data_IF_799411514402
#
_entry.id   IF_799411514402
#
_cell.length_a   1.000
_cell.length_b   1.000
_cell.length_c   1.000
_cell.angle_alpha   90.00
_cell.angle_beta   90.00
_cell.angle_gamma   90.00
#
_symmetry.space_group_name_H-M   'P 1'
#
loop_
_entity.id
_entity.type
_entity.pdbx_description
1 polymer ?
#
# COMPACT_ATOMS: atom_id res chain seq x y z
N UNK A 1 37.03 34.89 21.97
CA UNK A 1 36.15 34.47 21.05
C UNK A 1 35.88 33.12 21.07
N UNK A 2 35.24 32.62 21.43
CA UNK A 2 35.41 31.61 22.12
C UNK A 2 34.37 30.10 21.12
N UNK A 3 34.99 29.28 20.75
CA UNK A 3 34.02 28.46 20.41
C UNK A 3 33.26 27.35 20.48
N UNK A 4 32.22 27.64 19.31
CA UNK A 4 30.79 26.98 19.75
C UNK A 4 31.23 25.63 19.22
N UNK A 5 32.07 24.66 19.86
CA UNK A 5 32.20 23.37 19.63
C UNK A 5 30.85 22.94 20.77
N UNK A 6 29.64 22.34 19.53
CA UNK A 6 28.81 21.72 20.27
C UNK A 6 29.65 20.11 20.62
N UNK A 7 28.81 19.87 21.94
CA UNK A 7 29.84 18.86 22.14
C UNK A 7 29.47 17.33 22.15
N UNK A 8 30.40 16.48 21.13
CA UNK A 8 30.06 15.44 20.43
C UNK A 8 29.19 14.49 21.05
N UNK A 9 29.31 14.45 22.23
CA UNK A 9 27.46 13.48 22.95
C UNK A 9 26.39 14.15 22.37
N UNK A 10 26.00 15.50 22.23
CA UNK A 10 24.66 15.88 21.37
C UNK A 10 24.63 15.09 20.29
N UNK A 11 25.53 15.44 19.29
CA UNK A 11 25.81 14.95 17.96
C UNK A 11 25.35 13.45 17.93
N UNK A 12 25.97 13.17 18.91
CA UNK A 12 25.66 11.28 18.71
C UNK A 12 23.62 11.01 19.03
N UNK A 13 23.60 11.57 20.32
CA UNK A 13 22.20 11.44 20.96
C UNK A 13 21.15 11.67 19.55
N UNK A 14 21.59 12.79 19.01
CA UNK A 14 20.75 13.48 17.51
C UNK A 14 20.43 12.13 16.75
N UNK A 15 21.80 11.41 16.21
CA UNK A 15 21.63 10.78 15.19
C UNK A 15 21.45 9.47 15.79
N UNK A 16 20.87 9.01 16.72
CA UNK A 16 20.86 7.65 17.56
C UNK A 16 18.75 7.81 17.50
N UNK A 17 18.81 9.01 18.17
CA UNK A 17 17.20 8.96 17.62
C UNK A 17 16.49 9.40 16.77
N UNK A 18 17.13 10.09 15.44
CA UNK A 18 16.93 10.05 14.01
C UNK A 18 16.76 8.59 13.69
N UNK A 19 17.60 7.62 13.64
CA UNK A 19 17.32 6.74 13.37
C UNK A 19 16.30 5.41 13.63
N UNK A 20 16.00 6.03 15.22
CA UNK A 20 15.21 5.09 15.88
C UNK A 20 13.47 5.85 15.23
N UNK A 21 13.34 7.36 15.08
CA UNK A 21 11.85 7.33 14.71
C UNK A 21 12.31 6.85 13.23
N UNK A 22 13.39 7.14 12.37
CA UNK A 22 13.03 6.75 11.08
C UNK A 22 12.67 5.35 10.79
N UNK A 23 13.15 4.55 11.89
CA UNK A 23 12.94 3.10 11.48
C UNK A 23 11.47 2.71 12.01
N UNK A 24 11.03 3.41 12.83
CA UNK A 24 9.60 3.25 13.29
C UNK A 24 8.59 3.72 12.35
N UNK A 25 9.18 4.85 11.71
CA UNK A 25 8.25 5.46 10.39
C UNK A 25 8.01 4.04 9.64
N UNK A 26 8.99 3.45 8.89
CA UNK A 26 8.77 2.39 8.38
C UNK A 26 8.24 1.06 8.79
N UNK A 27 8.28 0.78 9.58
CA UNK A 27 7.61 -0.16 10.66
C UNK A 27 6.14 0.10 10.63
N UNK A 28 6.09 1.15 10.74
CA UNK A 28 3.98 1.76 10.62
C UNK A 28 3.69 1.27 9.55
N UNK A 29 4.35 2.14 8.56
CA UNK A 29 4.22 1.85 7.38
C UNK A 29 3.62 0.61 6.43
N UNK A 30 5.12 -0.45 7.02
CA UNK A 30 5.10 -1.80 6.25
C UNK A 30 4.04 -2.35 7.18
N UNK A 31 3.34 -2.18 8.55
CA UNK A 31 2.17 -2.86 9.27
C UNK A 31 1.14 -2.19 8.71
N UNK A 32 0.88 -1.12 8.44
CA UNK A 32 -0.37 -0.91 8.21
C UNK A 32 -0.69 -1.08 7.17
N UNK A 33 0.40 -1.61 6.10
CA UNK A 33 -0.05 -2.11 4.71
C UNK A 33 -0.03 -3.50 4.20
N UNK A 34 0.44 -4.09 5.52
CA UNK A 34 0.37 -5.75 5.62
C UNK A 34 -1.27 -5.87 5.83
N UNK A 35 -1.58 -4.86 6.87
CA UNK A 35 -2.74 -4.97 7.34
C UNK A 35 -4.02 -4.84 6.60
N UNK A 36 -3.99 -3.64 5.63
CA UNK A 36 -4.58 -3.25 4.74
C UNK A 36 -4.27 -4.54 3.90
N UNK A 37 -3.57 -4.90 2.93
CA UNK A 37 -3.98 -6.16 1.91
C UNK A 37 -4.60 -7.50 2.36
N UNK A 38 -4.12 -7.90 3.82
CA UNK A 38 -5.10 -8.58 4.15
C UNK A 38 -6.75 -8.53 4.55
N UNK A 39 -6.93 -7.04 5.35
CA UNK A 39 -8.52 -6.90 4.87
C UNK A 39 -9.22 -6.77 3.74
N UNK A 40 -7.59 -6.68 2.67
CA UNK A 40 -8.51 -6.63 1.13
C UNK A 40 -8.77 -8.05 0.78
N UNK A 41 -7.88 -9.11 0.84
CA UNK A 41 -8.30 -10.19 0.84
C UNK A 41 -9.29 -10.94 1.38
N UNK A 42 -9.59 -10.61 2.39
CA UNK A 42 -10.93 -11.13 3.02
C UNK A 42 -12.05 -10.10 2.22
N UNK A 43 -11.95 -8.99 1.98
CA UNK A 43 -13.16 -8.26 1.20
C UNK A 43 -13.14 -8.92 -0.54
N UNK A 44 -12.39 -9.08 -0.73
CA UNK A 44 -12.55 -10.10 -2.38
C UNK A 44 -12.70 -11.34 -2.19
N UNK A 45 -12.46 -12.25 -0.81
CA UNK A 45 -13.24 -13.40 -0.97
C UNK A 45 -14.57 -13.11 -1.04
N UNK A 46 -15.42 -11.96 -0.43
CA UNK A 46 -16.54 -12.25 -0.79
C UNK A 46 -17.38 -11.61 -1.76
N UNK A 47 -16.14 -10.99 -3.18
CA UNK A 47 -16.80 -11.43 -4.32
C UNK A 47 -17.32 -12.24 -5.62
N UNK A 48 -16.57 -13.65 -4.52
CA UNK A 48 -17.14 -14.94 -5.22
C UNK A 48 -18.31 -15.00 -5.13
N UNK A 49 -19.09 -14.04 -4.62
CA UNK A 49 -20.36 -14.47 -4.39
C UNK A 49 -21.22 -12.87 -5.14
N UNK A 50 -21.70 -13.42 -6.57
CA UNK A 50 -22.07 -11.45 -6.92
C UNK A 50 -22.97 -11.15 -6.75
N UNK A 51 -24.20 -11.28 -5.69
CA UNK A 51 -24.79 -10.56 -5.36
C UNK A 51 -23.94 -9.33 -4.29
N UNK A 52 -22.74 -10.06 -3.62
CA UNK A 52 -22.32 -9.09 -2.97
C UNK A 52 -20.90 -7.75 -4.26
N UNK A 53 -20.46 -8.49 -4.46
CA UNK A 53 -19.95 -7.73 -5.58
C UNK A 53 -20.35 -6.54 -6.36
N UNK A 54 -21.81 -7.23 -6.74
CA UNK A 54 -22.83 -6.33 -7.35
C UNK A 54 -23.35 -5.00 -6.66
N UNK A 55 -23.19 -5.35 -5.03
CA UNK A 55 -23.82 -3.92 -4.14
C UNK A 55 -22.48 -3.42 -3.72
N UNK A 56 -21.56 -4.27 -3.54
CA UNK A 56 -19.76 -3.21 -3.30
C UNK A 56 -19.64 -2.34 -4.63
N UNK A 57 -19.27 -3.22 -5.92
CA UNK A 57 -18.47 -2.46 -6.73
C UNK A 57 -19.30 -1.57 -7.88
N UNK A 58 -20.88 -1.93 -7.90
CA UNK A 58 -21.74 -1.31 -8.37
C UNK A 58 -22.55 -0.31 -7.61
N UNK A 59 -23.14 -0.71 -6.53
CA UNK A 59 -24.33 0.00 -5.85
C UNK A 59 -23.48 1.16 -5.04
N UNK A 60 -22.57 0.15 -4.51
CA UNK A 60 -22.36 1.31 -3.01
C UNK A 60 -21.19 2.20 -3.74
N UNK A 61 -20.05 1.84 -4.05
CA UNK A 61 -18.81 2.52 -4.69
C UNK A 61 -19.06 3.09 -5.30
N UNK A 62 -19.47 2.44 -6.88
CA UNK A 62 -20.13 2.86 -7.76
C UNK A 62 -18.78 3.09 -9.09
N UNK A 63 -17.85 2.06 -8.40
CA UNK A 63 -16.59 1.84 -9.17
C UNK A 63 -16.33 1.60 -10.87
N UNK A 64 -17.15 0.79 -10.85
CA UNK A 64 -17.89 -0.18 -12.27
C UNK A 64 -18.60 0.34 -12.80
N UNK A 65 -18.76 0.87 -13.96
CA UNK A 65 -20.28 1.74 -15.03
C UNK A 65 -20.97 -0.01 -15.56
N UNK A 66 -20.31 -0.54 -15.60
CA UNK A 66 -20.58 -2.22 -15.91
C UNK A 66 -21.14 -3.01 -15.07
N UNK A 67 -22.47 -3.97 -14.61
CA UNK A 67 -22.96 -4.54 -13.57
C UNK A 67 -21.65 -5.73 -13.45
N UNK A 68 -21.53 -5.83 -12.10
CA UNK A 68 -20.32 -7.07 -11.98
C UNK A 68 -20.70 -8.11 -12.03
N UNK A 69 -19.92 -9.23 -12.87
CA UNK A 69 -19.83 -10.60 -13.66
C UNK A 69 -18.70 -10.90 -12.85
N UNK A 70 -18.85 -12.79 -12.55
CA UNK A 70 -17.58 -13.36 -12.46
C UNK A 70 -17.67 -14.78 -13.08
N UNK A 71 -17.03 -14.87 -14.39
CA UNK A 71 -16.82 -15.27 -15.00
C UNK A 71 -15.54 -16.80 -14.77
N UNK A 72 -15.29 -17.71 -15.68
CA UNK A 72 -14.40 -18.72 -14.98
C UNK A 72 -12.89 -17.85 -14.91
N UNK A 73 -12.52 -17.02 -16.02
CA UNK A 73 -10.95 -16.28 -16.19
C UNK A 73 -11.23 -15.64 -14.73
N UNK A 74 -12.25 -14.14 -14.08
CA UNK A 74 -12.34 -13.59 -13.27
C UNK A 74 -11.84 -14.14 -11.79
N UNK A 75 -12.64 -15.31 -11.83
CA UNK A 75 -12.70 -16.52 -10.72
C UNK A 75 -11.38 -16.87 -10.46
N UNK A 76 -10.27 -17.13 -11.84
CA UNK A 76 -9.09 -17.50 -11.29
C UNK A 76 -7.86 -16.72 -11.32
N UNK A 77 -8.29 -14.73 -11.75
CA UNK A 77 -7.82 -13.71 -11.35
C UNK A 77 -8.00 -12.89 -10.34
N UNK A 78 -9.04 -13.58 -9.67
CA UNK A 78 -9.54 -13.09 -8.26
C UNK A 78 -8.68 -13.68 -7.55
N UNK A 79 -8.94 -15.28 -7.46
CA UNK A 79 -7.95 -16.37 -6.72
C UNK A 79 -7.19 -15.61 -6.41
N UNK A 80 -5.83 -15.67 -7.65
CA UNK A 80 -4.87 -15.06 -7.66
C UNK A 80 -4.47 -13.69 -7.05
N UNK A 81 -5.04 -12.73 -6.88
CA UNK A 81 -5.25 -11.31 -6.68
C UNK A 81 -5.44 -11.63 -5.02
N UNK A 82 -5.86 -12.28 -4.00
CA UNK A 82 -6.22 -12.82 -3.05
C UNK A 82 -5.05 -13.57 -2.35
N UNK A 83 -4.52 -14.67 -3.23
CA UNK A 83 -3.08 -15.07 -3.25
C UNK A 83 -2.41 -14.04 -2.74
N UNK A 84 -1.75 -13.48 -3.93
CA UNK A 84 -0.59 -12.30 -3.81
C UNK A 84 -1.17 -11.28 -3.34
N UNK A 85 -2.41 -10.73 -2.22
CA UNK A 85 -2.22 -9.84 -1.15
C UNK A 85 -2.36 -10.57 0.11
N UNK A 86 -2.60 -11.89 0.24
CA UNK A 86 -1.86 -12.73 1.60
C UNK A 86 -0.61 -12.70 1.61
N UNK A 87 0.61 -12.75 0.40
CA UNK A 87 1.19 -13.51 0.17
C UNK A 87 2.10 -11.64 0.45
N UNK A 88 1.59 -11.16 -0.15
CA UNK A 88 2.32 -9.73 0.30
C UNK A 88 2.07 -8.81 1.67
N UNK A 89 1.04 -9.49 2.28
CA UNK A 89 0.18 -9.19 3.08
C UNK A 89 1.15 -9.71 4.38
N UNK A 90 1.34 -10.78 4.33
CA UNK A 90 2.64 -11.39 5.15
C UNK A 90 4.20 -11.25 5.10
N UNK A 91 4.20 -10.69 4.24
CA UNK A 91 5.58 -10.44 4.05
C UNK A 91 5.55 -8.97 4.41
N UNK A 92 5.09 -7.76 4.30
CA UNK A 92 4.96 -6.75 5.02
C UNK A 92 5.09 -6.47 6.69
N UNK A 93 4.32 -7.79 6.92
CA UNK A 93 4.11 -7.86 8.62
C UNK A 93 5.32 -8.48 9.37
N UNK A 94 5.84 -9.06 8.10
CA UNK A 94 6.87 -10.37 8.75
C UNK A 94 8.63 -9.30 8.81
N UNK A 95 8.51 -8.62 7.93
CA UNK A 95 9.94 -7.93 7.51
C UNK A 95 9.91 -6.90 8.66
N UNK A 96 9.14 -6.78 9.23
CA UNK A 96 9.24 -5.73 10.79
C UNK A 96 10.39 -5.99 12.04
N UNK A 97 9.92 -7.64 11.88
CA UNK A 97 10.94 -8.10 12.93
C UNK A 97 12.17 -8.99 12.47
N UNK A 98 12.19 -8.76 10.81
CA UNK A 98 13.92 -8.99 10.63
C UNK A 98 14.65 -7.65 10.61
N UNK A 99 14.61 -6.88 10.76
CA UNK A 99 15.14 -5.98 11.64
C UNK A 99 16.33 -5.37 10.51
N UNK A 100 16.12 -5.88 9.40
CA UNK A 100 17.38 -5.35 8.04
C UNK A 100 16.45 -4.58 7.31
N UNK A 101 17.17 -2.86 7.32
CA UNK A 101 16.42 -1.98 6.88
C UNK A 101 16.47 -1.37 5.08
N UNK A 102 17.76 -2.33 4.58
CA UNK A 102 17.63 -2.28 2.98
C UNK A 102 16.53 -3.40 2.52
N UNK A 103 16.34 -4.41 2.97
CA UNK A 103 14.86 -5.47 2.69
C UNK A 103 13.59 -4.65 3.23
N UNK A 104 13.61 -3.65 3.80
CA UNK A 104 12.26 -2.93 4.49
C UNK A 104 12.29 -1.66 3.42
N UNK A 105 13.21 -0.80 2.92
CA UNK A 105 13.38 -0.08 1.52
C UNK A 105 13.19 -0.71 0.45
N UNK A 106 13.61 -2.08 0.28
CA UNK A 106 13.07 -2.28 -1.20
C UNK A 106 11.37 -3.14 -0.95
N UNK A 107 10.97 -3.54 0.22
CA UNK A 107 9.45 -4.06 0.23
C UNK A 107 8.78 -2.44 -0.31
N UNK A 108 9.36 -1.35 0.29
CA UNK A 108 8.49 0.16 0.08
C UNK A 108 8.51 0.56 -1.45
N UNK A 109 9.80 0.17 -1.91
CA UNK A 109 9.91 0.39 -3.63
C UNK A 109 8.99 -0.69 -4.24
N UNK A 110 9.29 -1.54 -3.82
CA UNK A 110 8.29 -2.62 -4.46
C UNK A 110 6.64 -1.87 -4.71
N UNK A 111 6.23 -2.09 -3.21
CA UNK A 111 4.91 -1.28 -3.10
C UNK A 111 4.64 -0.34 -3.75
N UNK A 112 4.99 1.15 -3.48
CA UNK A 112 5.36 2.14 -4.49
C UNK A 112 4.68 2.01 -6.01
N UNK A 113 5.79 0.73 -6.53
CA UNK A 113 5.43 0.12 -8.27
C UNK A 113 4.40 -0.03 -8.63
N UNK A 114 3.91 -1.52 -7.66
CA UNK A 114 3.01 -2.12 -8.06
C UNK A 114 1.41 -0.85 -7.38
N UNK A 115 0.99 0.67 -6.67
CA UNK A 115 0.27 0.65 -6.77
C UNK A 115 0.37 2.43 -8.10
N UNK A 116 1.65 2.37 -8.31
CA UNK A 116 1.86 3.60 -9.45
C UNK A 116 1.31 2.91 -10.55
N UNK A 117 1.41 1.49 -10.88
CA UNK A 117 0.64 0.56 -11.99
C UNK A 117 -0.81 0.54 -11.84
N UNK A 118 -1.53 0.09 -10.77
CA UNK A 118 -2.77 0.03 -10.66
C UNK A 118 -3.05 1.49 -10.82
N UNK A 119 -2.42 2.77 -10.83
CA UNK A 119 -3.17 4.13 -10.98
C UNK A 119 -2.80 4.43 -12.28
N UNK A 120 -1.97 3.61 -13.12
CA UNK A 120 -1.66 3.70 -14.63
C UNK A 120 -3.06 3.10 -14.93
N UNK A 121 -3.36 2.01 -14.57
CA UNK A 121 -4.44 1.17 -15.02
C UNK A 121 -5.77 1.82 -15.02
N UNK A 122 -5.91 2.33 -13.86
CA UNK A 122 -7.34 3.15 -13.38
C UNK A 122 -7.31 4.19 -13.91
N UNK A 123 -6.43 5.08 -14.72
CA UNK A 123 -6.20 6.12 -15.95
C UNK A 123 -6.93 5.45 -17.10
N UNK A 124 -6.46 4.14 -17.71
CA UNK A 124 -6.45 3.48 -18.59
C UNK A 124 -8.33 3.09 -18.51
N UNK A 125 -8.50 2.84 -17.42
CA UNK A 125 -9.91 2.45 -17.37
C UNK A 125 -11.12 3.34 -17.21
N UNK A 126 -10.53 4.55 -16.60
CA UNK A 126 -11.28 5.88 -16.95
C UNK A 126 -11.34 6.10 -18.53
N UNK A 127 -10.61 6.31 -18.99
CA UNK A 127 -10.36 6.61 -20.56
C UNK A 127 -11.26 5.85 -21.75
N UNK A 128 -11.09 4.03 -21.14
CA UNK A 128 -12.06 3.69 -21.88
C UNK A 128 -13.20 3.62 -21.95
N UNK A 129 -13.81 4.20 -20.56
CA UNK A 129 -15.11 4.28 -20.42
C UNK A 129 -15.33 3.51 -19.21
N UNK A 130 -15.35 2.69 -18.79
CA UNK A 130 -15.20 1.15 -18.01
C UNK A 130 -15.53 1.54 -16.21
N UNK A 131 -15.18 2.77 -16.05
CA UNK A 131 -15.16 3.02 -14.55
C UNK A 131 -16.06 4.46 -14.15
N UNK A 132 -16.61 4.11 -12.79
CA UNK A 132 -17.66 4.76 -12.49
C UNK A 132 -17.14 6.04 -11.72
N UNK A 133 -17.76 6.85 -10.85
CA UNK A 133 -17.82 7.55 -9.86
C UNK A 133 -16.86 7.34 -9.21
N UNK A 134 -16.97 6.23 -8.50
CA UNK A 134 -16.06 5.52 -7.73
C UNK A 134 -14.72 5.58 -7.47
N UNK A 135 -14.03 5.49 -8.83
CA UNK A 135 -12.81 5.23 -9.29
C UNK A 135 -11.75 6.59 -8.50
N UNK A 136 -12.46 7.99 -8.57
CA UNK A 136 -11.57 8.26 -7.71
C UNK A 136 -11.63 8.11 -6.13
N UNK A 137 -12.24 7.46 -5.55
CA UNK A 137 -11.95 7.66 -4.00
C UNK A 137 -11.35 6.79 -3.92
N UNK A 138 -10.85 5.27 -5.25
CA UNK A 138 -9.89 4.30 -5.12
C UNK A 138 -8.01 5.21 -5.49
N UNK A 139 -8.69 6.28 -6.65
CA UNK A 139 -7.35 6.88 -6.69
C UNK A 139 -6.77 8.11 -5.66
N UNK A 140 -7.65 8.55 -4.73
CA UNK A 140 -7.39 9.13 -3.61
C UNK A 140 -6.78 8.07 -2.45
N UNK A 141 -7.07 7.34 -2.34
CA UNK A 141 -6.67 5.88 -1.46
C UNK A 141 -4.96 5.98 -1.78
N UNK A 142 -5.17 5.12 -3.71
CA UNK A 142 -3.76 4.99 -4.03
C UNK A 142 -2.84 6.14 -3.55
N UNK A 143 -3.71 7.78 -4.12
CA UNK A 143 -2.26 8.04 -3.45
C UNK A 143 -1.73 8.69 -1.92
N UNK A 144 -2.87 8.26 -0.94
CA UNK A 144 -2.56 8.21 -0.01
C UNK A 144 -1.51 7.49 0.44
N UNK A 145 -1.69 6.12 -0.06
CA UNK A 145 -0.82 5.11 -0.07
C UNK A 145 0.68 5.52 -0.48
N UNK A 146 0.79 5.91 -2.14
CA UNK A 146 1.82 6.39 -2.35
C UNK A 146 2.52 7.88 -2.09
N UNK A 147 2.17 8.52 -1.35
CA UNK A 147 2.08 9.52 -0.41
C UNK A 147 3.33 8.94 0.64
N UNK A 148 2.59 8.12 1.46
CA UNK A 148 3.13 7.76 2.63
C UNK A 148 4.16 6.93 2.53
N UNK A 149 4.27 6.03 1.27
CA UNK A 149 5.04 5.53 1.12
C UNK A 149 6.61 6.19 0.52
N UNK A 150 6.64 6.95 -0.07
CA UNK A 150 7.64 8.08 -0.54
C UNK A 150 7.63 8.56 0.77
N UNK A 151 7.40 9.19 1.50
CA UNK A 151 7.72 9.85 3.19
C UNK A 151 8.48 8.80 3.62
N UNK A 152 8.18 7.61 3.70
CA UNK A 152 8.65 6.47 4.15
C UNK A 152 10.09 6.51 4.06
N UNK A 153 10.44 6.67 2.43
CA UNK A 153 11.16 6.18 2.14
C UNK A 153 12.86 7.73 2.44
N UNK A 154 12.22 8.66 1.77
CA UNK A 154 12.60 10.12 2.30
C UNK A 154 13.18 9.94 3.60
N UNK A 155 12.27 9.75 4.70
CA UNK A 155 13.16 9.49 6.32
C UNK A 155 13.69 8.51 6.29
N UNK A 156 13.07 7.44 5.66
CA UNK A 156 14.13 6.28 6.19
C UNK A 156 15.30 5.95 5.51
N UNK A 157 15.82 6.73 4.72
CA UNK A 157 17.04 7.02 4.35
C UNK A 157 18.61 8.05 4.59
N UNK A 158 18.09 8.40 5.11
CA UNK A 158 18.70 9.22 6.44
C UNK A 158 19.47 8.42 7.71
#
# INVERSE_FOLDING_TARGET
MDGNELPECFAEQKIIRLSFENRQTMNNYLLALGWWNFAGSLMMIGFFHPPFGKKMLNDWTKIFSTEFSLDYWGKFWLAWAIGLNIFFGLVNILSVSWGYAEVQKFLVWADLSAYSLFVVLAFWGIRAGRCGSGIYSALLIFAGWIGWGIYTLITGSV
#
